data_IF_217577296937
#
_entry.id   IF_217577296937
#
_cell.length_a   1.000
_cell.length_b   1.000
_cell.length_c   1.000
_cell.angle_alpha   90.00
_cell.angle_beta   90.00
_cell.angle_gamma   90.00
#
_symmetry.space_group_name_H-M   'P 1'
#
loop_
_entity.id
_entity.type
_entity.pdbx_description
1 polymer ?
#
# COMPACT_ATOMS: atom_id res chain seq x y z
N UNK A 1 8.92 -0.88 -11.09
CA UNK A 1 7.63 -1.87 -12.14
C UNK A 1 6.45 -1.16 -11.25
N UNK A 2 5.23 -0.74 -11.82
CA UNK A 2 4.13 -0.22 -11.41
C UNK A 2 3.42 -1.42 -11.16
N UNK A 3 2.44 -0.92 -9.94
CA UNK A 3 1.55 -2.46 -9.89
C UNK A 3 0.22 -1.38 -8.92
N UNK A 4 -0.73 -2.35 -8.84
CA UNK A 4 -1.99 -1.49 -8.66
C UNK A 4 -2.49 -2.19 -7.02
N UNK A 5 -3.38 -1.57 -6.32
CA UNK A 5 -3.93 -2.21 -5.17
C UNK A 5 -5.53 -1.64 -5.43
N UNK A 6 -6.18 -2.40 -5.22
CA UNK A 6 -7.93 -2.23 -5.57
C UNK A 6 -8.26 -2.61 -4.39
N UNK A 7 -9.52 -1.64 -3.95
CA UNK A 7 -10.11 -2.16 -2.79
C UNK A 7 -11.34 -1.24 -2.39
N UNK A 8 -12.12 -1.50 -1.64
CA UNK A 8 -13.14 -1.04 -0.89
C UNK A 8 -13.17 0.21 0.60
N UNK A 9 -11.96 -0.06 1.31
CA UNK A 9 -11.15 0.30 2.05
C UNK A 9 -12.15 1.65 2.25
N UNK A 10 -11.79 2.02 3.40
CA UNK A 10 -12.21 3.94 3.97
C UNK A 10 -11.41 4.61 3.50
N UNK A 11 -12.03 5.55 3.03
CA UNK A 11 -11.79 6.74 2.35
C UNK A 11 -11.24 7.62 2.88
N UNK A 12 -10.73 9.30 2.76
CA UNK A 12 -10.50 10.08 3.69
C UNK A 12 -11.24 10.82 4.15
N UNK A 13 -12.94 10.54 3.66
CA UNK A 13 -13.97 11.05 3.96
C UNK A 13 -14.52 10.10 4.97
N UNK A 14 -13.54 9.13 5.54
CA UNK A 14 -14.31 8.06 6.72
C UNK A 14 -15.14 7.25 6.22
N UNK A 15 -16.08 7.41 4.90
CA UNK A 15 -16.59 6.24 4.42
C UNK A 15 -15.88 5.11 3.19
N UNK A 16 -16.51 4.31 3.22
CA UNK A 16 -15.93 3.33 2.32
C UNK A 16 -16.42 3.51 0.79
N UNK A 17 -15.90 3.51 -0.13
CA UNK A 17 -16.62 3.83 -1.20
C UNK A 17 -17.69 2.53 -1.60
N UNK A 18 -19.01 3.10 -2.78
CA UNK A 18 -20.02 2.08 -3.36
C UNK A 18 -19.43 1.43 -3.98
N UNK A 19 -18.59 2.50 -4.87
CA UNK A 19 -17.28 1.59 -6.15
C UNK A 19 -16.44 1.69 -5.23
N UNK A 20 -15.44 0.34 -6.54
CA UNK A 20 -14.08 -0.06 -5.85
C UNK A 20 -13.34 1.06 -6.51
N UNK A 21 -12.51 0.97 -5.51
CA UNK A 21 -11.27 2.10 -5.82
C UNK A 21 -9.90 1.36 -6.06
N UNK A 22 -8.75 2.36 -7.06
CA UNK A 22 -7.55 1.69 -6.85
C UNK A 22 -6.30 2.74 -6.76
N UNK A 23 -5.32 2.20 -6.42
CA UNK A 23 -4.11 3.31 -6.69
C UNK A 23 -3.07 2.33 -6.97
N UNK A 24 -2.30 3.31 -7.88
CA UNK A 24 -0.96 2.61 -8.58
C UNK A 24 0.32 3.33 -7.39
N UNK A 25 1.28 1.90 -7.54
CA UNK A 25 2.13 1.75 -6.38
C UNK A 25 3.12 1.71 -6.84
N UNK A 26 4.34 2.05 -6.51
CA UNK A 26 5.95 1.46 -7.27
C UNK A 26 6.10 0.41 -5.85
N UNK A 27 6.59 -0.70 -6.65
CA UNK A 27 7.50 -1.39 -5.68
C UNK A 27 8.57 -0.80 -5.13
N UNK A 28 8.96 -1.28 -3.94
CA UNK A 28 9.94 -0.73 -3.41
C UNK A 28 10.84 -1.97 -3.37
N UNK A 29 12.58 -1.88 -2.75
CA UNK A 29 13.15 -2.65 -2.59
C UNK A 29 13.32 -2.77 -1.37
N UNK A 30 13.45 -4.38 -0.95
CA UNK A 30 13.04 -4.88 0.10
C UNK A 30 14.27 -4.07 1.29
N UNK A 31 15.35 -4.18 1.26
CA UNK A 31 16.37 -3.87 1.57
C UNK A 31 15.60 -2.14 2.46
N UNK A 32 15.76 -0.82 1.05
CA UNK A 32 15.28 -0.02 1.52
C UNK A 32 13.96 -0.05 2.58
N UNK A 33 12.87 -0.88 2.38
CA UNK A 33 11.89 -1.12 3.11
C UNK A 33 12.34 -1.04 4.61
N UNK A 34 12.84 -2.58 4.46
CA UNK A 34 13.05 -2.93 5.98
C UNK A 34 13.85 -2.27 6.97
N UNK A 35 15.12 -1.11 6.25
CA UNK A 35 15.66 -0.36 6.31
C UNK A 35 14.51 1.08 7.43
N UNK A 36 13.84 1.32 6.38
CA UNK A 36 12.54 2.35 6.94
C UNK A 36 11.75 2.04 8.09
N UNK A 37 11.60 0.86 7.96
CA UNK A 37 10.50 0.07 8.77
C UNK A 37 11.16 -0.21 10.22
N UNK A 38 12.74 -0.39 10.14
CA UNK A 38 13.41 -0.42 11.44
C UNK A 38 13.21 0.60 11.95
N UNK A 39 13.45 1.65 12.01
CA UNK A 39 13.40 2.90 12.60
C UNK A 39 12.52 2.83 13.30
N UNK A 40 11.24 2.75 13.08
CA UNK A 40 9.65 2.48 13.40
C UNK A 40 9.56 1.07 14.54
N UNK A 41 10.91 0.28 14.71
CA UNK A 41 10.70 -1.06 15.46
C UNK A 41 10.18 -2.29 14.79
N UNK A 42 9.40 -1.97 13.47
CA UNK A 42 8.39 -2.77 13.20
C UNK A 42 9.32 -3.68 12.00
N UNK A 43 9.91 -5.18 12.25
CA UNK A 43 10.35 -6.01 11.19
C UNK A 43 9.56 -6.26 9.92
N UNK A 44 10.55 -6.37 8.82
CA UNK A 44 9.98 -6.81 7.52
C UNK A 44 10.58 -8.01 7.56
N UNK A 45 9.76 -8.69 6.86
CA UNK A 45 10.12 -10.48 6.83
C UNK A 45 9.81 -10.78 4.99
N UNK A 46 10.89 -11.59 4.68
CA UNK A 46 11.24 -12.11 3.49
C UNK A 46 10.65 -12.01 2.48
N UNK A 47 8.85 -12.63 3.03
CA UNK A 47 7.55 -12.98 2.39
C UNK A 47 6.43 -11.67 2.58
N UNK A 48 7.41 -10.15 2.37
CA UNK A 48 6.82 -8.88 2.47
C UNK A 48 7.04 -7.89 1.33
N UNK A 49 6.02 -7.79 0.82
CA UNK A 49 6.26 -6.67 -0.64
C UNK A 49 6.31 -5.40 0.03
N UNK A 50 6.92 -4.37 -0.02
CA UNK A 50 6.78 -2.78 0.03
C UNK A 50 6.32 -2.12 -1.39
N UNK A 51 5.52 -1.36 -0.64
CA UNK A 51 5.01 0.16 -1.83
C UNK A 51 5.20 1.29 -1.62
N UNK A 52 5.43 2.70 -2.35
CA UNK A 52 5.20 3.88 -2.04
C UNK A 52 4.02 4.01 -3.44
N UNK A 53 3.21 4.85 -3.17
CA UNK A 53 2.47 5.79 -3.58
C UNK A 53 3.15 6.33 -5.23
N UNK A 54 2.67 5.99 -6.27
CA UNK A 54 3.72 6.68 -7.60
C UNK A 54 3.34 8.01 -7.52
N UNK A 55 4.20 8.89 -7.91
CA UNK A 55 4.23 10.27 -7.98
C UNK A 55 3.93 11.13 -6.45
N UNK A 56 4.88 10.71 -5.40
CA UNK A 56 4.56 11.64 -3.98
C UNK A 56 2.87 11.81 -3.42
N UNK A 57 2.18 11.10 -3.82
CA UNK A 57 1.29 10.92 -3.76
C UNK A 57 0.70 10.84 -1.71
N UNK A 58 -0.30 11.53 -1.24
CA UNK A 58 -0.85 11.14 0.10
C UNK A 58 -1.79 9.99 0.58
N UNK A 59 -2.36 9.33 -0.22
CA UNK A 59 -3.27 8.47 -0.61
C UNK A 59 -2.57 7.48 -0.64
N UNK A 60 -2.99 6.30 0.11
CA UNK A 60 -2.80 4.90 0.18
C UNK A 60 -4.23 3.89 0.29
N UNK A 61 -3.58 2.35 0.95
CA UNK A 61 -4.53 1.44 0.96
C UNK A 61 -5.29 1.90 2.72
N UNK A 62 -5.84 2.23 2.99
CA UNK A 62 -6.82 2.04 3.93
C UNK A 62 -7.61 0.66 5.09
N UNK A 63 -8.07 1.44 5.92
CA UNK A 63 -8.97 0.08 6.70
C UNK A 63 -9.50 -0.12 5.89
N UNK A 64 -9.81 -1.83 5.79
CA UNK A 64 -10.75 -2.47 4.66
C UNK A 64 -10.81 -3.09 3.23
N UNK A 65 -9.11 -2.75 3.20
CA UNK A 65 -8.27 -2.99 2.07
C UNK A 65 -7.76 -4.18 2.74
N UNK A 66 -7.21 -4.80 3.56
CA UNK A 66 -7.33 -6.32 3.83
C UNK A 66 -7.47 -7.16 3.19
N UNK A 67 -6.60 -7.57 2.50
CA UNK A 67 -7.26 -9.10 2.12
C UNK A 67 -7.51 -8.70 0.22
N UNK A 68 -7.56 -7.91 -0.13
CA UNK A 68 -7.29 -6.94 -1.43
C UNK A 68 -6.08 -7.45 -2.27
N UNK A 69 -6.49 -7.61 -3.40
CA UNK A 69 -5.01 -7.75 -4.86
C UNK A 69 -4.35 -7.13 -4.63
N UNK A 70 -2.93 -7.31 -4.59
CA UNK A 70 -1.84 -6.68 -5.16
C UNK A 70 -1.37 -6.86 -6.60
N UNK A 71 -1.41 -6.56 -7.66
CA UNK A 71 -1.54 -6.64 -9.12
C UNK A 71 -0.31 -5.84 -9.57
N UNK A 72 0.15 -6.97 -10.58
CA UNK A 72 1.56 -6.69 -11.47
C UNK A 72 1.52 -7.20 -12.61
#
# INVERSE_FOLDING_TARGET
RTCTVSGWGTMETEESPAILRYVDVDVLEFEKCKGQWQLFGSPVYPNTVCSKNKGFTYYGPGPGDSGGPYSC
#
